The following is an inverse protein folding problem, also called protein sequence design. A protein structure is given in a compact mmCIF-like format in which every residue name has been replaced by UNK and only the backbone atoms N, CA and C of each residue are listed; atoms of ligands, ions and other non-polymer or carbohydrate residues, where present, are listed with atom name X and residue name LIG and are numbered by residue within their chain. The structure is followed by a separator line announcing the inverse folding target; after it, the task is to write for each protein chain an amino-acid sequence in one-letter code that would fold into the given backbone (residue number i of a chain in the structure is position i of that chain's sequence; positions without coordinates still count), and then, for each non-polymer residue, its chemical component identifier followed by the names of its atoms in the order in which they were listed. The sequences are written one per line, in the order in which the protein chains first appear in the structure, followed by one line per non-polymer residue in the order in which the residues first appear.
data_IF_830728429730
#
_entry.id   IF_830728429730
#
_cell.length_a   1.000
_cell.length_b   1.000
_cell.length_c   1.000
_cell.angle_alpha   90.00
_cell.angle_beta   90.00
_cell.angle_gamma   90.00
#
_symmetry.space_group_name_H-M   'P 1'
#
loop_
_entity.id
_entity.type
_entity.pdbx_description
1 polymer ?
#
# COMPACT_ATOMS: atom_id res chain seq x y z
N UNK A 1 -10.56 -18.05 4.81
CA UNK A 1 -9.88 -17.34 5.67
C UNK A 1 -10.47 -15.64 5.17
N UNK A 2 -10.21 -15.26 6.21
CA UNK A 2 -10.95 -14.01 5.67
C UNK A 2 -9.59 -12.69 5.93
N UNK A 3 -9.87 -11.51 5.26
CA UNK A 3 -8.97 -10.53 5.26
C UNK A 3 -9.30 -9.14 6.53
N UNK A 4 -8.26 -9.32 7.22
CA UNK A 4 -8.84 -7.51 8.35
C UNK A 4 -7.66 -6.71 7.78
N UNK A 5 -7.84 -6.60 6.69
CA UNK A 5 -6.63 -5.92 6.08
C UNK A 5 -7.07 -4.29 6.75
N UNK A 6 -5.98 -3.39 7.13
CA UNK A 6 -6.48 -1.90 7.18
C UNK A 6 -5.51 -1.05 6.00
N UNK A 7 -6.17 -0.13 5.88
CA UNK A 7 -5.62 1.10 4.85
C UNK A 7 -5.53 2.38 6.09
N UNK A 8 -5.11 2.70 5.89
CA UNK A 8 -4.80 4.22 6.79
C UNK A 8 -3.38 5.11 6.48
N UNK A 9 -3.85 6.65 6.55
CA UNK A 9 -2.87 7.37 6.38
C UNK A 9 -2.25 7.71 7.28
N UNK A 10 -0.74 7.46 7.03
CA UNK A 10 0.17 7.67 8.25
C UNK A 10 0.56 9.16 8.93
N UNK A 11 0.72 9.51 7.76
CA UNK A 11 0.88 11.20 8.01
C UNK A 11 -0.47 12.54 8.48
N UNK A 12 0.07 13.31 8.67
CA UNK A 12 -0.85 14.56 9.33
C UNK A 12 -1.60 15.00 7.88
N UNK A 13 -3.01 15.17 8.17
CA UNK A 13 -3.69 15.36 7.18
C UNK A 13 -3.48 16.92 6.36
N UNK A 14 -3.92 16.81 5.15
CA UNK A 14 -3.27 18.23 4.29
C UNK A 14 -2.09 17.96 3.56
N UNK A 15 -1.80 19.11 2.39
CA UNK A 15 -0.90 19.10 1.73
C UNK A 15 0.79 19.00 2.74
N UNK A 16 1.41 17.66 1.83
CA UNK A 16 2.72 18.17 2.83
C UNK A 16 3.63 17.44 1.27
N UNK A 17 4.89 17.81 1.35
CA UNK A 17 5.87 16.83 0.35
C UNK A 17 6.00 16.08 0.22
N UNK A 18 5.22 14.55 0.97
CA UNK A 18 5.50 13.40 1.52
C UNK A 18 4.43 13.09 2.09
N UNK A 19 3.56 12.10 1.51
CA UNK A 19 2.25 11.01 2.44
C UNK A 19 3.13 9.98 2.35
N UNK A 20 2.56 9.47 3.86
CA UNK A 20 3.03 8.02 3.95
C UNK A 20 1.30 7.24 4.28
N UNK A 21 0.99 5.88 3.28
CA UNK A 21 0.01 5.36 3.60
C UNK A 21 0.69 3.88 4.08
N UNK A 22 -0.18 3.02 5.04
CA UNK A 22 0.15 2.00 5.83
C UNK A 22 -0.79 0.96 5.57
N UNK A 23 -0.94 -0.33 4.73
CA UNK A 23 -1.90 -1.20 4.97
C UNK A 23 -1.18 -2.83 5.40
N UNK A 24 -1.93 -3.39 6.59
CA UNK A 24 -1.54 -3.92 7.30
C UNK A 24 -2.46 -5.35 7.27
N UNK A 25 -2.33 -6.64 7.15
CA UNK A 25 -3.20 -7.44 7.02
C UNK A 25 -2.23 -8.76 6.56
N UNK A 26 -2.69 -10.13 6.43
CA UNK A 26 -2.37 -11.06 6.68
C UNK A 26 -1.94 -11.90 5.43
N UNK A 27 -2.20 -11.20 4.78
CA UNK A 27 -2.00 -12.01 2.84
C UNK A 27 -1.64 -11.02 2.24
N UNK A 28 -0.88 -10.42 1.87
CA UNK A 28 -0.90 -9.09 0.73
C UNK A 28 -0.80 -9.09 -0.33
N UNK A 29 -0.07 -10.60 -0.81
CA UNK A 29 0.44 -10.74 -2.00
C UNK A 29 -0.22 -10.53 -3.48
N UNK A 30 -1.82 -10.80 -2.92
CA UNK A 30 -2.02 -10.33 -4.51
C UNK A 30 -2.52 -8.94 -4.74
N UNK A 31 -2.59 -7.91 -3.37
CA UNK A 31 -2.69 -6.79 -3.23
C UNK A 31 -1.68 -5.74 -4.38
N UNK A 32 -0.10 -6.51 -3.77
CA UNK A 32 0.95 -6.16 -4.17
C UNK A 32 1.14 -6.24 -5.56
N UNK A 33 0.65 -6.87 -6.55
CA UNK A 33 1.00 -7.29 -7.71
C UNK A 33 0.26 -6.58 -8.44
N UNK A 34 -1.28 -6.25 -7.81
CA UNK A 34 -2.15 -5.56 -8.31
C UNK A 34 -2.03 -3.87 -8.25
N UNK A 35 -1.13 -3.11 -7.44
CA UNK A 35 -1.14 -1.97 -7.21
C UNK A 35 0.35 -1.31 -7.79
N UNK A 36 1.49 -2.57 -7.90
CA UNK A 36 3.18 -2.29 -7.80
C UNK A 36 3.14 -2.79 -9.69
N UNK A 37 4.27 -2.11 -10.09
CA UNK A 37 4.96 -2.80 -11.42
C UNK A 37 6.02 -3.59 -11.14
N UNK A 38 6.71 -3.30 -9.93
CA UNK A 38 7.93 -3.65 -9.59
C UNK A 38 7.67 -4.86 -8.39
N UNK A 39 8.34 -5.84 -8.46
CA UNK A 39 8.29 -7.05 -7.32
C UNK A 39 9.01 -6.27 -5.69
N UNK A 40 8.32 -6.82 -4.76
CA UNK A 40 8.94 -6.02 -3.26
C UNK A 40 9.61 -7.38 -2.82
N UNK A 41 10.42 -6.79 -2.02
CA UNK A 41 11.39 -7.79 -0.84
C UNK A 41 10.89 -7.40 0.36
N UNK A 42 11.67 -8.35 1.27
CA UNK A 42 10.99 -7.99 2.63
C UNK A 42 12.19 -7.02 3.24
N UNK A 43 11.48 -5.74 3.78
CA UNK A 43 12.47 -4.60 4.11
C UNK A 43 13.17 -3.85 3.58
N UNK A 44 12.71 -4.18 1.89
CA UNK A 44 13.83 -3.17 1.12
C UNK A 44 12.74 -2.15 0.78
N UNK A 45 13.18 -0.90 0.95
CA UNK A 45 12.68 0.23 -0.26
C UNK A 45 12.74 0.09 -1.69
N UNK A 46 11.92 0.19 -2.22
CA UNK A 46 11.84 0.03 -3.81
C UNK A 46 10.81 1.26 -4.84
N UNK A 47 11.72 1.61 -5.54
CA UNK A 47 11.23 2.67 -5.98
C UNK A 47 10.12 1.63 -7.30
N UNK A 48 8.54 2.23 -7.27
CA UNK A 48 8.17 1.55 -8.15
C UNK A 48 6.89 2.52 -8.70
N UNK A 49 6.23 2.24 -9.67
CA UNK A 49 4.76 2.81 -10.11
C UNK A 49 3.93 2.12 -9.41
N UNK A 50 2.91 3.24 -8.73
CA UNK A 50 1.45 2.24 -9.10
C UNK A 50 0.23 2.75 -10.10
N UNK A 51 0.28 1.92 -9.96
CA UNK A 51 -1.46 1.21 -10.78
C UNK A 51 -2.11 1.02 -10.46
N UNK A 52 -3.69 1.02 -11.11
CA UNK A 52 -4.83 0.45 -11.75
C UNK A 52 -5.06 0.18 -12.58
N UNK A 53 -5.35 -1.14 -12.77
CA UNK A 53 -5.94 -1.42 -13.89
C UNK A 53 -5.04 -1.25 -15.30
N UNK A 54 -3.41 -1.87 -15.19
CA UNK A 54 -2.69 -0.79 -16.10
C UNK A 54 -2.28 0.43 -16.19
N UNK A 55 -2.98 1.54 -15.81
CA UNK A 55 -2.85 2.97 -15.95
C UNK A 55 -2.11 3.09 -14.17
N UNK A 56 -0.81 3.88 -14.92
CA UNK A 56 0.15 4.41 -13.99
C UNK A 56 -0.98 5.52 -13.52
N UNK A 57 -0.52 6.15 -12.09
CA UNK A 57 -1.27 7.05 -12.03
C UNK A 57 -0.11 7.70 -10.79
N UNK A 58 1.28 7.46 -10.15
CA UNK A 58 2.18 7.74 -9.62
C UNK A 58 3.31 7.13 -9.63
N UNK A 59 4.30 7.28 -8.78
CA UNK A 59 5.75 6.58 -8.22
C UNK A 59 5.89 6.92 -6.89
N UNK A 60 6.38 5.71 -6.43
CA UNK A 60 5.99 5.77 -5.10
C UNK A 60 7.60 5.41 -4.30
N UNK A 61 7.68 5.34 -3.45
CA UNK A 61 8.83 4.40 -2.55
C UNK A 61 8.02 3.15 -1.63
N UNK A 62 8.09 1.47 -1.55
CA UNK A 62 7.42 1.28 -1.36
C UNK A 62 8.34 0.30 -0.29
N UNK A 63 7.91 0.27 1.16
CA UNK A 63 8.57 -1.12 1.62
C UNK A 63 7.34 -1.92 2.20
N UNK A 64 7.80 -3.42 2.26
CA UNK A 64 7.26 -4.32 2.76
C UNK A 64 7.70 -4.82 3.97
N UNK A 65 7.06 -5.39 4.98
CA UNK A 65 7.41 -5.76 6.25
C UNK A 65 6.69 -6.95 5.87
N UNK A 66 7.56 -8.45 5.93
CA UNK A 66 6.47 -9.52 6.15
C UNK A 66 6.20 -10.16 7.75
N UNK A 67 5.46 -10.66 7.58
CA UNK A 67 4.58 -11.74 8.78
C UNK A 67 5.81 -12.08 9.46
N UNK A 68 6.45 -12.40 10.67
CA UNK A 68 5.89 -12.10 12.06
C UNK A 68 6.62 -10.72 12.57
N UNK A 69 7.75 -10.54 11.67
CA UNK A 69 8.29 -9.11 12.10
C UNK A 69 7.90 -7.98 11.69
N UNK A 70 7.12 -7.46 12.01
CA UNK A 70 6.25 -6.15 11.87
C UNK A 70 5.89 -5.47 12.99
N UNK A 71 4.94 -4.27 12.76
CA UNK A 71 4.90 -3.33 13.22
C UNK A 71 3.46 -4.12 14.26
N UNK A 72 2.70 -4.51 13.29
CA UNK A 72 1.72 -5.50 14.23
C UNK A 72 1.66 -6.87 13.93
N UNK A 73 2.20 -7.00 13.50
CA UNK A 73 2.67 -9.00 13.71
C UNK A 73 2.12 -9.62 12.15
N UNK A 74 1.76 -8.40 11.27
CA UNK A 74 1.10 -9.41 10.06
C UNK A 74 2.14 -8.85 8.90
N UNK A 75 1.87 -8.74 7.58
CA UNK A 75 2.17 -8.30 6.52
C UNK A 75 2.04 -6.55 6.71
N UNK A 76 2.66 -5.91 6.54
CA UNK A 76 2.69 -4.36 6.36
C UNK A 76 3.48 -3.44 5.38
N UNK A 77 2.99 -2.85 4.43
CA UNK A 77 3.10 -2.14 3.61
C UNK A 77 3.32 -0.66 3.85
N UNK A 78 4.97 -0.29 3.40
CA UNK A 78 4.46 1.20 3.75
C UNK A 78 4.40 2.15 2.29
N UNK A 79 3.58 2.92 2.07
CA UNK A 79 3.45 3.36 0.62
C UNK A 79 4.17 5.24 1.05
N UNK A 80 5.53 5.62 0.17
CA UNK A 80 5.92 6.49 0.57
C UNK A 80 5.80 7.38 -1.05
N UNK A 81 4.64 8.50 -0.69
CA UNK A 81 3.75 8.91 -2.10
C UNK A 81 3.98 10.42 -1.87
N UNK A 82 3.90 11.26 -3.03
CA UNK A 82 3.61 12.80 -3.24
C UNK A 82 2.34 12.73 -1.93
N UNK A 83 2.74 14.46 -0.91
CA UNK A 83 1.40 14.55 -0.50
C UNK A 83 0.35 15.02 -0.77
N UNK A 84 -0.17 14.99 -1.92
CA UNK A 84 -1.05 14.99 -2.67
C UNK A 84 -2.52 14.17 -2.23
N UNK A 85 -3.45 15.06 -1.47
CA UNK A 85 -4.65 14.24 -1.12
C UNK A 85 -5.37 13.59 -2.29
N UNK A 86 -5.19 13.62 -3.21
CA UNK A 86 -6.08 13.16 -4.40
C UNK A 86 -5.61 11.84 -4.74
N UNK A 87 -3.61 11.94 -4.86
CA UNK A 87 -3.09 10.27 -5.26
C UNK A 87 -3.57 9.55 -4.25
N UNK A 88 -3.21 9.94 -2.90
CA UNK A 88 -3.17 9.56 -1.68
C UNK A 88 -4.52 8.81 -1.71
N UNK A 89 -5.54 9.62 -1.44
CA UNK A 89 -7.21 8.88 -1.76
C UNK A 89 -7.31 7.85 -2.77
N UNK A 90 -6.66 8.01 -4.00
CA UNK A 90 -6.75 7.33 -4.88
C UNK A 90 -5.96 6.17 -4.52
N UNK A 91 -4.94 5.98 -4.08
CA UNK A 91 -4.47 4.48 -3.62
C UNK A 91 -5.49 4.32 -2.50
N UNK A 92 -5.53 4.34 -2.04
CA UNK A 92 -6.75 4.43 -0.54
C UNK A 92 -8.00 3.33 -1.18
N UNK A 93 -8.33 4.48 -2.44
CA UNK A 93 -9.61 3.67 -2.81
C UNK A 93 -9.33 2.45 -3.66
N UNK A 94 -8.04 2.28 -4.19
CA UNK A 94 -7.89 0.86 -5.49
C UNK A 94 -7.79 0.07 -4.05
N UNK A 95 -6.89 0.30 -3.27
CA UNK A 95 -6.40 -0.59 -1.94
C UNK A 95 -7.47 -1.27 -1.57
N UNK A 96 -8.67 -0.81 -1.39
CA UNK A 96 -9.65 -1.34 -0.53
C UNK A 96 -10.56 -2.01 -1.31
N UNK A 97 -10.53 -1.55 -2.97
CA UNK A 97 -11.42 -2.10 -3.24
C UNK A 97 -10.46 -3.59 -3.63
N UNK A 98 -9.86 -3.62 -4.23
CA UNK A 98 -9.02 -4.52 -4.37
C UNK A 98 -9.57 -6.07 -3.16
N UNK A 99 -9.27 -5.48 -1.87
CA UNK A 99 -8.98 -5.69 -0.72
C UNK A 99 -10.40 -6.41 0.03
N UNK A 100 -11.36 -5.86 -0.48
CA UNK A 100 -12.96 -6.21 -0.57
C UNK A 100 -13.14 -7.39 -1.48
N UNK A 101 -12.98 -7.19 -3.05
CA UNK A 101 -13.14 -8.31 -3.14
C UNK A 101 -12.92 -9.61 -3.41
N UNK A 102 -11.65 -9.63 -2.21
CA UNK A 102 -10.78 -10.97 -1.48
C UNK A 102 -11.21 -11.18 -0.23
N UNK A 103 -12.11 -10.55 0.05
CA UNK A 103 -12.69 -11.23 1.22
C UNK A 103 -13.35 -12.61 0.92
N UNK A 104 -13.30 -13.18 2.05
CA UNK A 104 -14.63 -14.40 2.05
C UNK A 104 -15.43 -14.49 3.44
#
# INVERSE_FOLDING_TARGET
MKSNAICAIATAKGSSALGVIRISGESLNSLLSHLFTKKLSDRRAILTDVKFKNIVFDSCIVILYCAPKSYTGEDVIEIITHGNPVIMNSIIAVSYTHLRAHET
#
